data_IF_227053015535
#
_entry.id   IF_227053015535
#
_cell.length_a   1.000
_cell.length_b   1.000
_cell.length_c   1.000
_cell.angle_alpha   90.00
_cell.angle_beta   90.00
_cell.angle_gamma   90.00
#
_symmetry.space_group_name_H-M   'P 1'
#
loop_
_entity.id
_entity.type
_entity.pdbx_description
1 polymer ?
#
# COMPACT_ATOMS: atom_id res chain seq x y z
N UNK A 1 18.89 -5.83 7.47
CA UNK A 1 19.22 -4.53 7.14
C UNK A 1 20.56 -4.34 6.61
N UNK A 2 21.17 -4.04 5.92
CA UNK A 2 22.54 -3.58 5.02
C UNK A 2 22.23 -2.16 5.53
N UNK A 3 23.88 -1.62 5.46
CA UNK A 3 24.00 0.08 5.78
C UNK A 3 23.37 0.61 4.49
N UNK A 4 23.33 0.27 3.43
CA UNK A 4 22.54 1.22 2.26
C UNK A 4 21.03 1.15 2.60
N UNK A 5 20.56 0.33 3.42
CA UNK A 5 19.24 -0.24 3.51
C UNK A 5 18.83 0.40 4.76
N UNK A 6 19.71 0.88 5.61
CA UNK A 6 19.18 1.52 6.71
C UNK A 6 18.98 3.07 6.57
N UNK A 7 20.28 3.76 6.06
CA UNK A 7 20.27 5.26 5.03
C UNK A 7 19.16 5.51 4.21
N UNK A 8 18.47 4.35 3.40
CA UNK A 8 16.92 4.52 2.77
C UNK A 8 16.16 4.78 3.50
N UNK A 9 15.96 4.29 4.81
CA UNK A 9 15.51 3.86 5.24
C UNK A 9 15.10 5.16 6.36
N UNK A 10 16.31 5.55 6.99
CA UNK A 10 16.37 6.87 7.34
C UNK A 10 15.56 7.99 6.68
N UNK A 11 15.77 8.25 5.35
CA UNK A 11 15.41 8.86 4.74
C UNK A 11 13.65 9.29 4.23
N UNK A 12 13.14 7.53 4.60
CA UNK A 12 12.01 7.49 4.22
C UNK A 12 11.24 7.76 5.76
N UNK A 13 11.91 7.54 6.78
CA UNK A 13 11.17 7.74 8.13
C UNK A 13 11.12 9.07 8.81
N UNK A 14 12.05 10.34 7.81
CA UNK A 14 11.42 11.51 7.68
C UNK A 14 10.09 12.35 7.52
N UNK A 15 9.52 11.31 6.45
CA UNK A 15 8.12 11.30 5.86
C UNK A 15 7.29 11.14 6.98
N UNK A 16 7.40 10.21 7.88
CA UNK A 16 6.71 9.89 8.93
C UNK A 16 5.50 8.85 8.53
N UNK A 17 4.92 8.06 9.56
CA UNK A 17 4.65 6.75 9.30
C UNK A 17 2.69 7.38 8.84
N UNK A 18 2.29 7.86 8.90
CA UNK A 18 1.19 8.43 8.57
C UNK A 18 1.17 9.20 6.87
N UNK A 19 1.85 9.45 6.56
CA UNK A 19 2.08 10.15 4.80
C UNK A 19 2.58 8.59 4.34
N UNK A 20 3.49 7.92 4.98
CA UNK A 20 4.03 6.65 4.72
C UNK A 20 3.15 5.56 4.18
N UNK A 21 2.50 5.25 5.17
CA UNK A 21 0.87 4.09 5.01
C UNK A 21 0.19 4.96 3.86
N UNK A 22 0.01 6.46 3.81
CA UNK A 22 -1.31 6.71 2.95
C UNK A 22 -0.56 6.46 1.26
N UNK A 23 0.39 6.77 1.29
CA UNK A 23 1.19 7.23 -0.17
C UNK A 23 1.54 5.47 -0.40
N UNK A 24 2.40 4.63 0.47
CA UNK A 24 2.94 3.64 -0.16
C UNK A 24 1.89 2.17 0.40
N UNK A 25 0.87 2.42 1.33
CA UNK A 25 -0.05 1.95 1.71
C UNK A 25 -1.23 1.30 0.64
N UNK A 26 -2.07 2.86 1.18
CA UNK A 26 -3.64 2.79 0.97
C UNK A 26 -3.60 3.39 -0.82
N UNK A 27 -3.07 4.68 -1.24
CA UNK A 27 -2.86 5.21 -2.57
C UNK A 27 -2.30 4.13 -3.81
N UNK A 28 -1.19 3.17 -3.31
CA UNK A 28 -0.34 2.45 -3.96
C UNK A 28 -0.98 1.19 -4.11
N UNK A 29 -1.28 0.45 -3.12
CA UNK A 29 -2.47 -0.22 -2.85
C UNK A 29 -3.63 -0.77 -3.36
N UNK A 30 -4.36 0.80 -2.89
CA UNK A 30 -5.90 1.12 -3.36
C UNK A 30 -5.90 0.57 -5.09
N UNK A 31 -5.10 1.93 -5.28
CA UNK A 31 -4.94 2.43 -7.15
C UNK A 31 -4.88 1.10 -7.63
N UNK A 32 -3.77 0.60 -7.38
CA UNK A 32 -3.65 -0.82 -8.08
C UNK A 32 -3.96 -1.72 -8.23
N UNK A 33 -4.29 -2.02 -7.19
CA UNK A 33 -5.48 -3.46 -6.91
C UNK A 33 -7.15 -3.02 -8.04
N UNK A 34 -7.05 -2.02 -7.40
CA UNK A 34 -8.56 -1.06 -8.31
C UNK A 34 -8.31 -1.28 -9.42
N UNK A 35 -7.52 -0.39 -10.26
CA UNK A 35 -7.28 -0.71 -11.52
C UNK A 35 -6.75 -2.26 -12.33
N UNK A 36 -5.91 -2.87 -11.25
CA UNK A 36 -6.07 -4.43 -11.92
C UNK A 36 -7.36 -5.55 -11.91
N UNK A 37 -8.11 -4.97 -10.58
CA UNK A 37 -9.30 -5.77 -10.76
C UNK A 37 -10.74 -5.36 -11.97
N UNK A 38 -10.35 -4.36 -12.17
CA UNK A 38 -11.15 -3.62 -13.49
C UNK A 38 -11.07 -3.97 -14.17
N UNK A 39 -9.66 -4.04 -14.28
CA UNK A 39 -8.89 -4.05 -16.47
C UNK A 39 -9.56 -5.81 -16.19
N UNK A 40 -9.26 -6.29 -15.37
CA UNK A 40 -9.85 -7.73 -15.23
C UNK A 40 -10.95 -8.16 -15.57
N UNK A 41 -11.88 -7.44 -14.77
CA UNK A 41 -13.78 -7.34 -15.01
C UNK A 41 -13.75 -7.08 -16.37
N UNK A 42 -13.08 -6.01 -17.01
CA UNK A 42 -13.21 -5.36 -18.18
C UNK A 42 -13.32 -6.99 -19.66
N UNK A 43 -12.58 -7.30 -19.24
CA UNK A 43 -11.94 -8.62 -20.41
C UNK A 43 -12.84 -9.62 -19.93
N UNK A 44 -13.26 -9.91 -18.65
CA UNK A 44 -13.97 -11.62 -18.53
C UNK A 44 -15.79 -11.34 -18.37
N UNK A 45 -16.03 -10.06 -18.06
CA UNK A 45 -17.46 -9.90 -17.73
C UNK A 45 -18.36 -8.78 -18.73
N UNK A 46 -17.24 -7.94 -19.36
CA UNK A 46 -17.82 -7.13 -20.20
C UNK A 46 -18.97 -5.86 -19.40
N UNK A 47 -18.89 -6.01 -18.48
CA UNK A 47 -19.81 -5.27 -17.28
C UNK A 47 -19.35 -4.39 -16.42
N UNK A 48 -19.48 -3.06 -16.23
CA UNK A 48 -19.10 -2.29 -15.08
C UNK A 48 -19.38 -1.90 -14.17
N UNK A 49 -19.67 -2.49 -12.97
CA UNK A 49 -20.43 -1.62 -11.84
C UNK A 49 -19.96 -0.81 -11.36
N UNK A 50 -20.20 0.54 -11.19
CA UNK A 50 -19.67 1.78 -10.70
C UNK A 50 -19.03 1.48 -8.93
N UNK A 51 -20.82 1.12 -8.18
CA UNK A 51 -20.48 0.69 -7.17
C UNK A 51 -19.38 -0.33 -6.54
N UNK A 52 -19.25 -1.59 -7.63
CA UNK A 52 -18.22 -2.47 -7.25
C UNK A 52 -17.08 -2.50 -7.09
N UNK A 53 -16.89 -0.93 -8.07
CA UNK A 53 -15.55 -0.45 -8.29
C UNK A 53 -15.24 0.23 -6.81
N UNK A 54 -15.84 1.24 -6.59
CA UNK A 54 -15.76 1.94 -5.14
C UNK A 54 -15.52 0.89 -3.42
N UNK A 55 -16.53 -0.39 -3.66
CA UNK A 55 -16.37 -1.20 -2.66
C UNK A 55 -15.14 -1.35 -2.80
N UNK A 56 -14.59 -1.60 -3.74
CA UNK A 56 -12.90 -2.57 -4.38
C UNK A 56 -12.03 -1.35 -3.56
N UNK A 57 -12.25 -0.35 -4.29
CA UNK A 57 -11.44 0.90 -3.54
C UNK A 57 -11.23 0.97 -1.85
N UNK A 58 -12.27 0.71 -1.56
CA UNK A 58 -12.57 1.25 0.27
C UNK A 58 -11.95 -0.18 0.73
N UNK A 59 -12.48 -1.43 0.20
CA UNK A 59 -11.29 -2.90 0.62
C UNK A 59 -9.80 -2.98 0.60
N UNK A 60 -9.53 -2.71 -0.50
CA UNK A 60 -8.06 -2.78 -1.19
C UNK A 60 -7.69 -1.27 -0.29
N UNK A 61 -8.07 -0.29 -0.40
CA UNK A 61 -6.94 0.93 0.58
C UNK A 61 -7.05 0.26 2.34
N UNK A 62 -8.42 -0.21 2.13
CA UNK A 62 -7.90 -0.57 3.98
C UNK A 62 -6.99 -1.97 3.91
N UNK A 63 -6.63 -2.47 3.24
CA UNK A 63 -5.65 -3.79 3.11
C UNK A 63 -4.59 -3.01 3.28
N UNK A 64 -4.53 -2.20 2.16
CA UNK A 64 -3.26 -1.43 1.84
C UNK A 64 -2.42 -0.84 3.13
N UNK A 65 -3.93 -0.27 3.80
CA UNK A 65 -3.17 0.76 5.13
C UNK A 65 -2.59 -0.38 5.89
N UNK A 66 -3.18 -1.81 6.21
CA UNK A 66 -2.63 -2.90 7.27
C UNK A 66 -1.60 -3.04 6.37
N UNK A 67 -1.18 -3.63 5.25
CA UNK A 67 -0.12 -4.04 5.05
C UNK A 67 1.34 -2.77 4.81
N UNK A 68 0.93 -1.48 5.16
CA UNK A 68 1.85 -0.65 4.89
C UNK A 68 2.38 -0.37 6.50
N UNK A 69 1.43 -0.45 7.57
CA UNK A 69 1.78 -0.09 8.75
C UNK A 69 2.40 -1.09 9.20
N UNK A 70 1.92 -2.75 8.95
CA UNK A 70 3.02 -3.68 9.32
C UNK A 70 4.49 -3.61 9.16
N UNK A 71 4.60 -3.27 7.80
CA UNK A 71 5.93 -3.50 6.49
C UNK A 71 6.64 -1.71 7.63
N UNK A 72 5.94 -1.10 8.17
CA UNK A 72 6.57 -0.12 8.09
C UNK A 72 7.28 -0.48 9.93
N UNK A 73 6.74 -1.27 10.93
CA UNK A 73 6.68 -1.69 12.07
C UNK A 73 7.54 -2.69 12.18
N UNK A 74 7.59 -3.47 11.10
CA UNK A 74 8.71 -4.36 10.90
C UNK A 74 10.35 -3.95 10.19
N UNK A 75 10.30 -3.03 9.87
CA UNK A 75 10.86 -1.94 9.52
C UNK A 75 11.69 -1.06 10.58
N UNK A 76 10.89 -0.52 11.16
CA UNK A 76 11.58 0.17 12.42
C UNK A 76 12.08 -0.83 13.46
N UNK A 77 11.59 -2.33 13.48
CA UNK A 77 11.44 -3.12 14.72
C UNK A 77 13.35 -3.61 13.93
N UNK A 78 13.58 -3.94 12.82
CA UNK A 78 14.83 -4.24 12.44
C UNK A 78 15.78 -3.03 12.07
N UNK A 79 15.25 -1.56 12.17
CA UNK A 79 16.16 -0.82 12.02
C UNK A 79 16.98 -0.33 13.46
N UNK A 80 15.89 -0.89 15.01
CA UNK A 80 15.85 -0.14 16.17
C UNK A 80 16.83 -1.69 16.79
N UNK A 81 17.04 -2.70 15.96
CA UNK A 81 17.70 -4.16 16.60
C UNK A 81 19.13 -4.24 16.15
N UNK A 82 19.51 -2.92 15.56
CA UNK A 82 21.12 -2.90 15.05
C UNK A 82 21.71 -1.53 15.32
#
# INVERSE_FOLDING_TARGET
>A
MTEQQADKWRKTRTMGKGKYVMYFGVLTWGIILAALFTGMEWLTQQSFTLSWMYIRLAVFGILGFFIANFRWDARERLFQSR
#
